data_IF_385979573644
#
_entry.id   IF_385979573644
#
_cell.length_a   1.000
_cell.length_b   1.000
_cell.length_c   1.000
_cell.angle_alpha   90.00
_cell.angle_beta   90.00
_cell.angle_gamma   90.00
#
_symmetry.space_group_name_H-M   'P 1'
#
loop_
_entity.id
_entity.type
_entity.pdbx_description
1 polymer ?
#
# COMPACT_ATOMS: atom_id res chain seq x y z
N UNK A 1 8.59 11.96 33.21
CA UNK A 1 6.91 11.32 33.40
C UNK A 1 7.30 10.01 34.16
N UNK A 2 6.19 10.28 35.22
CA UNK A 2 6.17 8.74 36.05
C UNK A 2 5.31 7.82 35.22
N UNK A 3 5.63 7.14 35.60
CA UNK A 3 4.68 5.85 34.77
C UNK A 3 3.90 5.16 35.74
N UNK A 4 2.39 5.58 35.59
CA UNK A 4 1.56 5.43 36.68
C UNK A 4 1.46 3.86 36.61
N UNK A 5 1.77 3.37 37.42
CA UNK A 5 2.00 1.91 37.77
C UNK A 5 -0.01 1.07 37.49
N UNK A 6 0.17 -0.54 36.94
CA UNK A 6 -1.28 -0.37 36.27
C UNK A 6 -2.42 -0.74 37.69
N UNK A 7 -1.51 -0.45 39.18
CA UNK A 7 -2.69 -0.25 40.38
C UNK A 7 -2.85 0.56 40.23
N UNK A 8 -3.10 1.99 39.44
CA UNK A 8 -3.56 2.99 40.01
C UNK A 8 -4.47 2.82 38.69
N UNK A 9 -5.12 2.14 38.09
CA UNK A 9 -5.94 1.54 37.05
C UNK A 9 -6.96 1.17 37.74
N UNK A 10 -7.22 0.92 39.09
CA UNK A 10 -8.13 0.55 39.69
C UNK A 10 -8.73 1.37 39.54
N UNK A 11 -10.64 1.02 39.73
CA UNK A 11 -11.51 2.47 40.10
C UNK A 11 -11.74 3.49 39.18
N UNK A 12 -10.88 3.20 37.93
CA UNK A 12 -11.21 3.94 36.97
C UNK A 12 -11.92 3.45 36.06
N UNK A 13 -12.46 4.45 34.94
CA UNK A 13 -13.20 3.54 33.49
C UNK A 13 -12.01 4.04 32.55
N UNK A 14 -11.65 3.10 31.93
CA UNK A 14 -11.21 3.08 30.61
C UNK A 14 -12.31 2.14 29.08
N UNK A 15 -11.32 3.27 28.39
CA UNK A 15 -12.21 2.80 26.83
C UNK A 15 -11.75 1.86 25.89
N UNK A 16 -12.32 0.56 25.78
CA UNK A 16 -12.33 -0.40 24.66
C UNK A 16 -13.15 -0.26 23.67
N UNK A 17 -12.03 -0.11 22.49
CA UNK A 17 -12.59 -0.61 21.21
C UNK A 17 -14.11 -1.09 20.74
N UNK A 18 -14.09 -2.49 21.14
CA UNK A 18 -14.99 -3.35 20.99
C UNK A 18 -15.98 -3.38 22.01
N UNK A 19 -15.72 -3.09 23.44
CA UNK A 19 -17.23 -3.04 24.51
C UNK A 19 -17.29 -1.45 24.85
N UNK A 20 -16.65 -1.09 24.46
CA UNK A 20 -16.79 0.79 25.20
C UNK A 20 -16.44 0.60 26.78
N UNK A 21 -16.99 1.89 27.24
CA UNK A 21 -16.39 1.73 28.75
C UNK A 21 -16.67 0.52 29.30
N UNK A 22 -15.50 0.27 30.34
CA UNK A 22 -15.04 -0.65 31.43
C UNK A 22 -14.55 0.28 32.59
N UNK A 23 -15.31 -0.02 33.27
CA UNK A 23 -14.81 -0.08 34.89
C UNK A 23 -13.93 -1.07 35.34
N UNK A 24 -12.89 -0.58 35.96
CA UNK A 24 -11.86 -1.37 36.39
C UNK A 24 -12.10 -1.50 37.91
N UNK A 25 -12.21 -3.10 37.82
CA UNK A 25 -12.61 -3.54 39.62
C UNK A 25 -11.34 -3.93 40.40
N UNK A 26 -10.41 -4.85 39.64
CA UNK A 26 -9.14 -5.41 40.25
C UNK A 26 -8.20 -5.83 39.46
N UNK A 27 -7.23 -5.39 39.57
CA UNK A 27 -5.49 -6.32 38.31
C UNK A 27 -5.19 -7.39 39.00
N UNK A 28 -5.91 -8.38 38.39
CA UNK A 28 -4.96 -9.80 38.35
C UNK A 28 -3.69 -9.88 38.42
N UNK A 29 -2.92 -9.56 37.30
CA UNK A 29 -1.33 -8.98 37.00
C UNK A 29 -0.75 -7.99 36.50
N UNK A 30 0.09 -7.58 37.47
CA UNK A 30 0.62 -6.01 36.98
C UNK A 30 2.02 -6.65 36.18
N UNK A 31 2.03 -7.82 36.45
CA UNK A 31 3.30 -8.09 34.81
C UNK A 31 3.04 -8.77 33.75
N UNK A 32 1.72 -8.76 33.42
CA UNK A 32 0.99 -9.29 32.19
C UNK A 32 -0.09 -8.12 31.78
N UNK A 33 -0.02 -7.16 32.82
CA UNK A 33 -1.36 -6.30 32.12
C UNK A 33 -2.31 -7.09 32.06
N UNK A 34 -2.87 -7.63 33.17
CA UNK A 34 -4.00 -8.51 33.59
C UNK A 34 -5.14 -7.78 34.65
N UNK A 35 -6.40 -7.11 33.76
CA UNK A 35 -7.72 -6.81 34.92
C UNK A 35 -8.62 -7.50 34.78
N UNK A 36 -9.44 -7.48 35.72
CA UNK A 36 -10.60 -7.66 35.61
C UNK A 36 -11.86 -6.66 35.73
N UNK A 37 -12.44 -6.48 34.89
CA UNK A 37 -13.09 -4.89 34.46
C UNK A 37 -15.42 -5.79 34.03
N UNK A 38 -15.62 -4.39 34.66
CA UNK A 38 -17.38 -4.98 34.12
C UNK A 38 -17.40 -3.90 32.98
N UNK A 39 -18.24 -4.41 32.08
CA UNK A 39 -18.55 -3.52 30.70
C UNK A 39 -19.39 -3.07 30.83
N UNK A 40 -19.70 -1.44 31.02
CA UNK A 40 -20.76 -0.33 31.33
C UNK A 40 -22.07 -1.13 30.01
N UNK A 41 -21.90 -1.32 29.28
CA UNK A 41 -23.43 -1.34 28.40
C UNK A 41 -23.91 -2.58 28.47
N UNK A 42 -23.18 -4.00 28.87
CA UNK A 42 -23.81 -5.18 29.27
C UNK A 42 -23.78 -5.68 30.86
N UNK A 43 -23.11 -4.92 31.50
CA UNK A 43 -22.98 -5.23 33.25
C UNK A 43 -22.05 -6.63 32.83
N UNK A 44 -21.52 -6.88 32.32
CA UNK A 44 -20.63 -8.62 32.20
C UNK A 44 -19.44 -7.86 32.55
N UNK A 45 -19.07 -9.40 33.91
CA UNK A 45 -17.49 -9.25 34.30
C UNK A 45 -16.61 -9.82 33.56
N UNK A 46 -15.53 -9.15 33.00
CA UNK A 46 -14.35 -9.87 31.96
C UNK A 46 -13.39 -9.36 32.21
N UNK A 47 -12.08 -10.29 31.77
CA UNK A 47 -10.59 -10.80 32.39
C UNK A 47 -10.19 -9.30 31.09
N UNK A 48 -9.59 -9.06 31.21
CA UNK A 48 -9.01 -7.63 29.65
C UNK A 48 -7.30 -7.99 29.96
N UNK A 49 -7.18 -7.65 28.89
CA UNK A 49 -5.39 -7.80 28.71
C UNK A 49 -5.35 -6.75 28.11
N UNK A 50 -4.72 -5.30 29.33
CA UNK A 50 -4.56 -4.29 28.79
C UNK A 50 -3.54 -3.92 27.56
N UNK A 51 -3.40 -3.35 26.68
CA UNK A 51 -2.68 -3.26 25.87
C UNK A 51 -3.12 -1.95 24.83
N UNK A 52 -2.46 -1.33 23.85
CA UNK A 52 -2.98 -0.46 23.19
C UNK A 52 -3.72 -0.25 21.90
N UNK A 53 -3.56 -1.64 21.96
CA UNK A 53 -4.40 -2.12 20.49
C UNK A 53 -6.07 -2.38 20.91
N UNK A 54 -6.26 -2.23 22.03
CA UNK A 54 -8.11 -2.50 22.68
C UNK A 54 -8.06 -1.37 23.18
N UNK A 55 -7.26 -0.94 23.93
CA UNK A 55 -7.42 0.18 25.05
C UNK A 55 -7.28 1.64 24.61
N UNK A 56 -8.03 2.37 24.49
CA UNK A 56 -7.41 4.38 24.19
C UNK A 56 -7.11 4.45 25.35
N UNK A 57 -5.65 5.50 25.32
CA UNK A 57 -5.23 5.93 26.49
C UNK A 57 -5.79 7.27 27.04
N UNK A 58 -6.84 7.42 28.34
CA UNK A 58 -7.23 8.45 28.48
C UNK A 58 -6.03 9.74 29.25
N UNK A 59 -5.10 9.12 29.75
CA UNK A 59 -3.97 10.27 30.33
C UNK A 59 -2.86 10.06 29.82
N UNK A 60 -2.63 9.27 28.97
CA UNK A 60 -0.90 9.19 28.53
C UNK A 60 -0.12 8.18 28.56
N UNK A 61 -0.92 7.39 29.27
CA UNK A 61 -0.48 5.86 30.22
C UNK A 61 0.36 4.98 29.47
N UNK A 62 1.10 5.22 28.37
CA UNK A 62 2.03 4.52 27.35
C UNK A 62 1.83 2.78 27.83
N UNK A 63 0.60 2.31 27.09
CA UNK A 63 0.36 0.86 27.21
C UNK A 63 0.91 -0.21 26.03
N UNK A 64 2.18 -0.38 26.55
CA UNK A 64 2.90 -1.51 26.17
C UNK A 64 2.30 -1.90 24.72
N UNK A 65 2.88 -1.08 23.29
CA UNK A 65 1.70 -1.98 22.14
C UNK A 65 2.76 -3.69 22.38
N UNK A 66 2.06 -4.56 22.72
CA UNK A 66 2.65 -6.00 22.85
C UNK A 66 2.55 -6.47 21.26
N UNK A 67 2.10 -6.29 20.73
CA UNK A 67 1.76 -6.41 19.16
C UNK A 67 2.73 -5.68 18.44
N UNK A 68 3.65 -6.08 17.17
CA UNK A 68 4.40 -5.34 16.48
C UNK A 68 3.72 -5.53 14.93
N UNK A 69 2.96 -4.65 14.22
CA UNK A 69 2.37 -4.78 13.03
C UNK A 69 3.31 -5.51 12.24
N UNK A 70 3.19 -6.80 11.27
CA UNK A 70 3.89 -7.17 10.39
C UNK A 70 4.19 -6.31 9.34
N UNK A 71 5.13 -6.18 9.12
CA UNK A 71 5.38 -5.16 8.14
C UNK A 71 4.26 -5.43 6.56
N UNK A 72 3.74 -4.54 6.08
CA UNK A 72 3.24 -4.79 4.75
C UNK A 72 3.81 -5.37 3.72
N UNK A 73 3.98 -6.73 2.76
CA UNK A 73 5.08 -7.57 2.38
C UNK A 73 4.22 -6.58 1.16
N UNK A 74 5.36 -5.48 0.61
CA UNK A 74 5.09 -4.94 -1.11
C UNK A 74 5.26 -5.75 -1.83
N UNK A 75 4.62 -5.93 -3.00
CA UNK A 75 4.66 -7.01 -4.26
C UNK A 75 5.44 -6.15 -4.57
N UNK A 76 6.74 -5.64 -4.93
CA UNK A 76 7.65 -5.20 -6.19
C UNK A 76 7.31 -6.25 -7.52
N UNK A 77 7.11 -5.78 -8.47
CA UNK A 77 7.23 -6.09 -9.46
C UNK A 77 8.35 -6.22 -10.21
N UNK A 78 8.97 -7.22 -10.88
CA UNK A 78 10.34 -6.89 -11.51
C UNK A 78 10.37 -6.38 -12.53
N UNK A 79 11.75 -5.88 -12.41
CA UNK A 79 11.78 -4.65 -13.96
C UNK A 79 12.02 -6.07 -15.20
N UNK A 80 10.79 -5.47 -16.24
CA UNK A 80 11.31 -5.63 -17.44
C UNK A 80 12.10 -5.44 -18.14
N UNK A 81 12.89 -6.46 -18.36
CA UNK A 81 14.11 -5.99 -20.14
C UNK A 81 13.47 -5.90 -21.57
N UNK A 82 13.33 -4.49 -21.74
CA UNK A 82 12.94 -4.31 -23.08
C UNK A 82 13.32 -5.16 -24.10
N UNK A 83 14.46 -5.27 -23.78
CA UNK A 83 15.22 -5.94 -25.09
C UNK A 83 14.98 -7.50 -25.55
N UNK A 84 14.79 -7.73 -24.46
CA UNK A 84 14.50 -9.30 -24.83
C UNK A 84 12.63 -9.61 -25.44
N UNK A 85 12.18 -8.89 -25.06
CA UNK A 85 10.71 -8.26 -25.83
C UNK A 85 10.84 -7.49 -27.20
N UNK A 86 12.19 -7.14 -27.57
CA UNK A 86 11.66 -6.59 -29.03
C UNK A 86 11.06 -7.31 -30.47
N UNK A 87 11.51 -8.64 -29.94
CA UNK A 87 11.27 -9.43 -31.01
C UNK A 87 9.76 -9.61 -31.26
N UNK A 88 9.20 -9.70 -30.67
CA UNK A 88 7.70 -9.54 -30.17
C UNK A 88 6.40 -9.11 -31.56
N UNK A 89 5.73 -9.16 -31.97
CA UNK A 89 5.18 -9.12 -32.91
C UNK A 89 4.32 -7.71 -33.00
N UNK A 90 4.22 -7.60 -31.83
CA UNK A 90 3.52 -6.18 -31.86
C UNK A 90 4.03 -5.04 -31.69
N UNK A 91 5.34 -5.08 -31.03
CA UNK A 91 6.82 -4.36 -31.31
C UNK A 91 7.13 -4.06 -32.53
N UNK A 92 7.44 -5.14 -33.14
CA UNK A 92 7.69 -5.03 -34.20
C UNK A 92 6.28 -4.22 -35.32
N UNK A 93 5.02 -4.62 -35.28
CA UNK A 93 4.34 -3.83 -36.27
C UNK A 93 4.31 -2.24 -35.80
N UNK A 94 4.55 -1.84 -34.54
CA UNK A 94 5.03 -0.31 -34.63
C UNK A 94 6.40 -0.13 -34.86
N UNK A 95 7.60 -0.76 -34.73
CA UNK A 95 8.53 -0.41 -35.62
C UNK A 95 8.33 0.02 -36.93
N UNK A 96 7.59 -0.65 -37.67
CA UNK A 96 6.95 -1.26 -39.44
C UNK A 96 6.45 0.24 -39.14
N UNK A 97 5.77 0.60 -38.65
CA UNK A 97 4.76 2.02 -38.76
C UNK A 97 5.40 2.94 -38.12
N UNK A 98 6.51 3.19 -37.30
CA UNK A 98 7.21 4.06 -37.41
C UNK A 98 8.27 4.44 -38.56
N UNK A 99 8.49 3.51 -39.05
CA UNK A 99 9.83 3.59 -39.97
C UNK A 99 9.38 4.11 -41.75
N UNK A 100 7.74 3.97 -41.44
CA UNK A 100 7.33 4.01 -42.76
C UNK A 100 6.98 5.77 -42.51
N UNK A 101 6.32 5.82 -41.26
CA UNK A 101 5.68 7.90 -41.17
C UNK A 101 7.11 8.47 -41.00
N UNK A 102 8.33 8.01 -40.56
CA UNK A 102 9.45 8.99 -40.78
C UNK A 102 9.71 8.93 -42.42
N UNK A 103 10.02 8.04 -43.19
CA UNK A 103 10.51 8.16 -44.29
C UNK A 103 9.39 9.48 -45.51
N UNK A 104 7.93 9.34 -44.80
CA UNK A 104 7.40 10.47 -45.51
C UNK A 104 7.64 11.95 -45.53
N UNK A 105 8.48 12.17 -44.03
CA UNK A 105 8.29 13.49 -43.83
C UNK A 105 10.30 13.56 -43.47
N UNK A 106 11.34 12.84 -44.37
CA UNK A 106 12.33 12.90 -44.35
C UNK A 106 12.85 12.78 -45.94
N UNK A 107 11.64 12.62 -46.92
CA UNK A 107 12.24 12.48 -48.38
C UNK A 107 12.40 14.76 -48.22
N UNK A 108 13.66 14.85 -48.31
CA UNK A 108 13.83 16.15 -48.98
C UNK A 108 13.87 15.86 -50.04
N UNK A 109 12.84 17.01 -50.87
CA UNK A 109 12.69 16.70 -52.43
C UNK A 109 13.92 17.26 -52.82
N UNK A 110 14.63 16.77 -53.37
CA UNK A 110 15.79 16.53 -54.37
C UNK A 110 15.14 18.25 -55.83
N UNK A 111 14.87 18.60 -55.51
CA UNK A 111 14.91 20.17 -56.84
C UNK A 111 16.21 20.04 -57.13
N UNK A 112 16.36 19.71 -58.24
CA UNK A 112 17.27 19.33 -59.53
C UNK A 112 18.21 18.24 -59.73
N UNK A 113 17.51 17.13 -60.48
CA UNK A 113 18.39 16.61 -61.79
C UNK A 113 17.47 16.52 -63.00
N UNK A 114 17.29 17.04 -63.95
CA UNK A 114 16.54 16.96 -65.28
C UNK A 114 17.62 15.33 -65.84
N UNK A 115 16.85 14.17 -66.04
CA UNK A 115 17.29 13.39 -66.97
C UNK A 115 16.22 12.61 -68.07
N UNK A 116 16.18 12.23 -69.02
CA UNK A 116 14.97 11.74 -70.07
C UNK A 116 15.00 10.64 -69.67
N UNK A 117 13.41 9.88 -69.87
CA UNK A 117 13.30 8.69 -70.74
C UNK A 117 11.67 9.12 -71.15
N UNK A 118 10.91 9.60 -71.95
CA UNK A 118 9.65 9.05 -72.55
C UNK A 118 10.09 7.75 -73.17
N UNK A 119 9.26 6.68 -72.79
CA UNK A 119 8.86 5.42 -73.86
C UNK A 119 7.41 5.14 -73.06
N UNK A 120 6.45 6.13 -73.89
CA UNK A 120 5.06 5.78 -74.06
C UNK A 120 5.43 4.34 -74.97
N UNK A 121 4.85 3.28 -74.80
CA UNK A 121 4.13 2.43 -75.62
C UNK A 121 3.11 2.10 -75.15
N UNK A 122 1.75 2.37 -75.14
CA UNK A 122 0.57 1.90 -75.04
C UNK A 122 0.53 0.10 -76.14
N UNK A 123 -0.17 -0.43 -75.18
CA UNK A 123 -0.83 -1.47 -75.92
C UNK A 123 -0.94 -2.42 -77.34
N UNK A 124 -0.76 -3.26 -77.78
CA UNK A 124 -1.24 -3.94 -78.00
C UNK A 124 -1.07 -5.88 -77.43
#
# INVERSE_FOLDING_TARGET
MQKQTAEALVGRYLYHTIFGNIYVKEVLSAKEDKIRGVVESSGEEKTFVISSNYFSDPNGTMFKKKFEEKPVRKKVKAEIDYKKYRNHPLVKQIDKKENYSSKLYTTRIDEDSNDDSLSDEESK
#
